data_IF_454462830511
#
_entry.id   IF_454462830511
#
_cell.length_a   1.000
_cell.length_b   1.000
_cell.length_c   1.000
_cell.angle_alpha   90.00
_cell.angle_beta   90.00
_cell.angle_gamma   90.00
#
_symmetry.space_group_name_H-M   'P 1'
#
loop_
_entity.id
_entity.type
_entity.pdbx_description
1 polymer ?
#
# COMPACT_ATOMS: atom_id res chain seq x y z
N UNK A 1 -24.78 49.46 -17.99
CA UNK A 1 -24.26 50.58 -18.40
C UNK A 1 -23.48 51.28 -17.11
N UNK A 2 -22.55 51.75 -17.22
CA UNK A 2 -21.72 52.33 -18.17
C UNK A 2 -19.70 51.55 -18.07
N UNK A 3 -18.98 51.19 -18.68
CA UNK A 3 -18.03 51.52 -19.99
C UNK A 3 -17.16 52.32 -19.96
N UNK A 4 -15.89 52.01 -19.49
CA UNK A 4 -14.09 52.20 -19.80
C UNK A 4 -13.71 53.77 -19.34
N UNK A 5 -12.37 54.44 -20.11
CA UNK A 5 -11.64 53.70 -21.28
C UNK A 5 -10.05 52.90 -20.83
N UNK A 6 -10.14 51.81 -21.38
CA UNK A 6 -8.28 51.53 -21.94
C UNK A 6 -7.37 52.81 -22.46
N UNK A 7 -6.11 52.47 -22.07
CA UNK A 7 -5.30 53.59 -22.52
C UNK A 7 -4.34 52.52 -23.54
N UNK A 8 -4.28 52.01 -24.67
CA UNK A 8 -3.18 51.53 -25.35
C UNK A 8 -1.86 52.12 -25.67
N UNK A 9 -0.57 52.22 -25.19
CA UNK A 9 0.49 52.12 -26.36
C UNK A 9 1.09 51.25 -26.58
N UNK A 10 0.86 51.30 -27.84
CA UNK A 10 1.77 50.24 -28.31
C UNK A 10 3.36 51.16 -28.65
N UNK A 11 4.49 50.09 -28.32
CA UNK A 11 5.69 50.71 -28.91
C UNK A 11 6.42 49.82 -29.09
N UNK A 12 6.42 48.90 -30.61
CA UNK A 12 7.32 47.76 -31.28
C UNK A 12 8.47 48.97 -31.50
N UNK A 13 9.72 48.00 -30.95
CA UNK A 13 10.94 48.34 -31.61
C UNK A 13 11.79 46.93 -31.38
N UNK A 14 12.26 46.07 -32.04
CA UNK A 14 13.37 45.34 -32.58
C UNK A 14 14.20 44.84 -30.90
N UNK A 15 14.20 43.75 -30.74
CA UNK A 15 15.38 43.18 -30.05
C UNK A 15 15.82 41.61 -30.67
N UNK A 16 16.65 41.85 -31.52
CA UNK A 16 17.46 40.49 -32.40
C UNK A 16 17.92 39.54 -31.02
N UNK A 17 17.45 37.94 -31.72
CA UNK A 17 18.10 37.16 -31.51
C UNK A 17 19.76 36.86 -31.51
N UNK A 18 20.34 37.03 -30.42
CA UNK A 18 21.90 35.89 -30.35
C UNK A 18 21.46 35.33 -29.73
N UNK A 19 21.84 33.91 -30.12
CA UNK A 19 21.87 32.57 -29.60
C UNK A 19 23.48 32.29 -28.85
N UNK A 20 23.19 32.83 -27.26
CA UNK A 20 23.64 31.87 -26.34
C UNK A 20 22.81 31.93 -25.10
N UNK A 21 22.39 31.08 -24.50
CA UNK A 21 21.72 30.87 -23.23
C UNK A 21 21.98 31.06 -21.95
N UNK A 22 20.83 31.34 -21.23
CA UNK A 22 20.69 31.82 -19.93
C UNK A 22 20.36 33.71 -19.50
N UNK A 23 19.43 33.71 -19.12
CA UNK A 23 19.39 35.09 -18.55
C UNK A 23 18.67 34.46 -16.66
N UNK A 24 19.58 35.29 -15.89
CA UNK A 24 19.80 35.43 -14.74
C UNK A 24 19.08 36.33 -13.76
N UNK A 25 18.34 35.95 -12.55
CA UNK A 25 17.34 36.90 -11.67
C UNK A 25 16.03 36.51 -11.32
N UNK A 26 15.96 35.95 -10.44
CA UNK A 26 15.25 37.06 -9.06
C UNK A 26 15.06 36.30 -7.19
N UNK A 27 15.38 36.96 -6.53
CA UNK A 27 15.34 36.84 -5.39
C UNK A 27 14.32 36.50 -4.19
N UNK A 28 14.26 35.10 -3.52
CA UNK A 28 12.85 35.23 -2.77
C UNK A 28 13.30 35.56 -1.48
N UNK A 29 12.25 36.30 -0.59
CA UNK A 29 11.92 36.75 0.54
C UNK A 29 12.20 36.31 1.58
N UNK A 30 13.25 36.39 2.71
CA UNK A 30 13.87 36.63 4.19
C UNK A 30 13.03 35.47 4.85
N UNK A 31 14.18 34.88 5.22
CA UNK A 31 14.91 34.48 6.97
C UNK A 31 13.43 34.31 7.86
N UNK A 32 13.38 32.52 8.31
CA UNK A 32 13.23 32.49 10.11
C UNK A 32 13.77 31.92 10.42
N UNK A 33 14.86 32.30 11.36
CA UNK A 33 16.27 31.60 12.01
C UNK A 33 15.90 30.45 12.24
N UNK A 34 16.71 29.24 12.29
CA UNK A 34 17.11 28.16 13.50
C UNK A 34 18.66 28.05 13.47
N UNK A 35 18.76 28.10 15.05
CA UNK A 35 20.12 28.21 15.72
C UNK A 35 20.70 26.23 15.81
N UNK A 36 22.26 26.71 15.00
CA UNK A 36 22.68 25.81 15.39
C UNK A 36 23.70 26.45 16.36
N UNK A 37 24.35 25.65 17.11
CA UNK A 37 25.27 26.04 18.08
C UNK A 37 26.56 25.67 17.89
N UNK A 38 27.49 25.76 18.00
CA UNK A 38 29.02 25.28 17.19
C UNK A 38 29.74 25.93 17.95
N UNK A 39 30.87 25.27 18.54
CA UNK A 39 31.94 25.69 19.20
C UNK A 39 33.44 25.09 18.04
N UNK A 40 33.82 26.26 18.11
CA UNK A 40 35.20 26.62 17.14
C UNK A 40 36.30 25.42 16.98
N UNK A 41 36.93 24.85 16.23
CA UNK A 41 38.14 25.59 16.21
C UNK A 41 38.87 24.76 15.06
N UNK A 42 39.60 25.64 13.93
CA UNK A 42 40.45 26.17 13.01
C UNK A 42 41.35 24.85 12.20
N UNK A 43 41.71 25.35 11.03
CA UNK A 43 42.73 25.00 10.14
C UNK A 43 43.37 23.78 9.96
N UNK A 44 43.11 23.16 8.39
CA UNK A 44 44.14 23.17 7.57
C UNK A 44 43.30 23.10 6.02
N UNK A 45 43.16 23.87 4.92
CA UNK A 45 43.25 23.71 3.29
C UNK A 45 44.10 22.44 2.89
N UNK A 46 44.04 20.88 2.77
CA UNK A 46 45.14 20.56 1.75
C UNK A 46 44.25 19.92 0.80
N UNK A 47 44.43 20.42 -0.29
CA UNK A 47 44.22 19.74 -1.72
C UNK A 47 44.28 18.32 -1.56
N UNK A 48 43.15 17.50 -1.48
CA UNK A 48 43.37 16.86 -2.38
C UNK A 48 42.63 16.73 -3.24
N UNK A 49 43.49 16.68 -4.19
CA UNK A 49 43.22 16.12 -5.81
C UNK A 49 43.23 14.48 -5.63
N UNK A 50 41.85 14.02 -5.56
CA UNK A 50 41.82 12.36 -5.89
C UNK A 50 41.13 12.14 -7.14
N UNK A 51 41.93 11.73 -8.39
CA UNK A 51 41.38 11.18 -9.36
C UNK A 51 40.05 10.36 -8.94
N UNK A 52 38.46 10.90 -9.68
CA UNK A 52 37.93 9.77 -9.53
C UNK A 52 37.87 8.09 -10.52
N UNK A 53 38.27 7.57 -9.69
CA UNK A 53 38.82 6.47 -9.78
C UNK A 53 37.08 5.02 -9.96
N UNK A 54 36.88 5.21 -11.01
CA UNK A 54 35.52 4.44 -11.15
C UNK A 54 35.36 3.01 -10.74
N UNK A 55 35.13 3.31 -9.20
CA UNK A 55 34.72 1.97 -8.75
C UNK A 55 32.99 1.57 -9.70
N UNK A 56 33.56 0.50 -10.04
CA UNK A 56 32.48 -0.65 -10.47
C UNK A 56 30.85 -1.13 -9.78
N UNK A 57 30.38 -0.87 -10.26
CA UNK A 57 28.86 -0.85 -9.91
C UNK A 57 28.78 -2.35 -8.69
N UNK A 58 28.22 -2.45 -7.93
CA UNK A 58 28.00 -3.45 -6.92
C UNK A 58 27.68 -5.32 -7.92
N UNK A 59 28.25 -5.58 -7.58
CA UNK A 59 28.34 -7.53 -9.16
C UNK A 59 27.36 -7.47 -9.52
N UNK A 60 25.76 -7.08 -8.59
CA UNK A 60 24.65 -7.65 -9.24
C UNK A 60 24.13 -7.58 -10.32
N UNK A 61 24.59 -6.91 -11.25
CA UNK A 61 24.33 -5.99 -12.40
C UNK A 61 25.25 -5.96 -13.53
N UNK A 62 26.25 -6.79 -13.10
CA UNK A 62 27.36 -6.84 -14.06
C UNK A 62 27.54 -7.81 -15.28
N UNK A 63 26.95 -8.53 -15.24
CA UNK A 63 26.76 -9.83 -16.20
C UNK A 63 25.08 -10.09 -16.91
N UNK A 64 24.69 -9.37 -17.30
CA UNK A 64 23.34 -8.93 -17.68
C UNK A 64 23.90 -9.40 -19.39
N UNK A 65 24.33 -10.05 -20.25
CA UNK A 65 24.40 -10.33 -21.34
C UNK A 65 23.81 -9.11 -22.18
N UNK A 66 24.02 -8.71 -23.47
CA UNK A 66 23.64 -7.87 -24.13
C UNK A 66 22.38 -8.76 -24.38
N UNK A 67 21.83 -9.87 -24.90
CA UNK A 67 20.78 -10.65 -25.78
C UNK A 67 19.27 -10.61 -24.40
N UNK A 68 19.67 -9.87 -23.12
CA UNK A 68 18.81 -9.68 -22.13
C UNK A 68 18.39 -9.02 -22.24
N UNK A 69 18.89 -7.54 -22.74
CA UNK A 69 18.84 -5.99 -22.75
C UNK A 69 17.70 -5.67 -24.04
N UNK A 70 17.72 -6.73 -24.94
CA UNK A 70 16.75 -6.91 -25.82
C UNK A 70 15.05 -6.94 -25.60
N UNK A 71 14.77 -7.52 -24.08
CA UNK A 71 13.21 -8.00 -24.14
C UNK A 71 12.29 -6.53 -23.70
N UNK A 72 11.74 -5.66 -24.70
CA UNK A 72 11.41 -4.90 -24.53
C UNK A 72 9.85 -5.17 -24.33
N UNK A 73 9.30 -6.42 -24.20
CA UNK A 73 7.84 -7.28 -24.96
C UNK A 73 6.97 -7.68 -23.30
N UNK A 74 7.49 -7.56 -22.23
CA UNK A 74 6.87 -8.54 -21.16
C UNK A 74 6.89 -7.37 -20.18
N UNK A 75 7.05 -6.42 -19.54
CA UNK A 75 6.53 -5.90 -18.07
C UNK A 75 5.37 -4.74 -18.63
N UNK A 76 4.49 -4.63 -17.06
CA UNK A 76 3.47 -4.08 -17.39
C UNK A 76 3.60 -2.64 -17.25
N UNK A 77 3.00 -2.11 -18.59
CA UNK A 77 3.11 -0.65 -18.51
C UNK A 77 3.45 0.24 -17.01
N UNK A 78 3.42 1.37 -16.78
CA UNK A 78 3.78 2.27 -15.82
C UNK A 78 2.58 3.18 -16.39
N UNK A 79 1.52 3.55 -15.21
CA UNK A 79 0.55 4.21 -15.04
C UNK A 79 0.44 4.89 -13.94
N UNK A 80 0.40 6.58 -13.96
CA UNK A 80 0.03 7.37 -13.11
C UNK A 80 -1.76 6.74 -12.23
N UNK A 81 -1.46 6.39 -11.35
CA UNK A 81 -2.87 6.37 -10.27
C UNK A 81 -4.15 7.48 -10.87
N UNK A 82 -5.32 6.87 -11.64
CA UNK A 82 -6.26 7.44 -12.28
C UNK A 82 -6.57 8.58 -11.38
N UNK A 83 -7.23 9.76 -11.57
CA UNK A 83 -7.87 10.75 -10.41
C UNK A 83 -8.98 11.32 -11.27
N UNK A 84 -10.70 11.72 -10.40
CA UNK A 84 -11.27 12.37 -11.10
C UNK A 84 -11.53 13.74 -10.57
N UNK A 85 -11.38 14.89 -11.20
CA UNK A 85 -11.67 15.88 -10.07
C UNK A 85 -12.91 16.70 -10.36
N UNK A 86 -13.56 16.39 -9.19
CA UNK A 86 -14.98 16.59 -8.94
C UNK A 86 -15.42 17.99 -9.49
N UNK A 87 -15.39 18.80 -8.32
CA UNK A 87 -15.49 20.36 -7.81
C UNK A 87 -14.79 20.90 -6.57
N UNK A 88 -14.36 21.80 -6.83
CA UNK A 88 -13.21 22.76 -5.80
C UNK A 88 -11.88 21.98 -5.53
N UNK A 89 -11.65 21.93 -4.53
CA UNK A 89 -10.08 21.00 -3.95
C UNK A 89 -10.28 19.35 -3.98
N UNK A 90 -11.99 18.88 -4.09
CA UNK A 90 -12.40 17.31 -4.14
C UNK A 90 -11.60 16.79 -4.89
N UNK A 91 -10.97 15.83 -5.25
CA UNK A 91 -10.27 15.31 -6.01
C UNK A 91 -10.62 13.42 -5.53
N UNK A 92 -11.13 12.56 -6.29
CA UNK A 92 -11.41 10.84 -6.14
C UNK A 92 -10.70 10.46 -6.68
N UNK A 93 -9.63 9.47 -6.02
CA UNK A 93 -8.26 9.06 -6.50
C UNK A 93 -9.12 7.56 -6.93
N UNK A 94 -8.65 6.53 -7.71
CA UNK A 94 -9.17 5.53 -8.27
C UNK A 94 -9.03 4.13 -7.02
N UNK A 95 -7.99 4.14 -6.44
CA UNK A 95 -8.15 3.78 -5.26
C UNK A 95 -8.61 3.75 -4.28
N UNK A 96 -9.50 5.12 -3.88
CA UNK A 96 -10.14 5.30 -2.67
C UNK A 96 -11.84 4.54 -3.55
N UNK A 97 -12.22 4.60 -4.43
CA UNK A 97 -13.31 4.23 -5.48
C UNK A 97 -13.44 2.89 -5.44
N UNK A 98 -12.34 1.80 -5.58
CA UNK A 98 -12.17 0.34 -5.52
C UNK A 98 -11.91 -0.03 -4.16
N UNK A 99 -11.69 0.54 -3.19
CA UNK A 99 -11.70 0.66 -1.70
C UNK A 99 -13.32 0.61 -1.69
N UNK A 100 -14.01 1.66 -1.93
CA UNK A 100 -15.59 2.17 -1.64
C UNK A 100 -16.43 0.45 -2.30
N UNK A 101 -15.63 -0.12 -3.57
CA UNK A 101 -16.56 -0.88 -4.28
C UNK A 101 -16.81 -2.32 -3.62
N UNK A 102 -15.33 -2.41 -3.21
CA UNK A 102 -14.83 -3.72 -2.32
C UNK A 102 -15.50 -3.49 -1.13
N UNK A 103 -15.64 -2.74 -0.42
CA UNK A 103 -16.87 -2.72 1.26
C UNK A 103 -18.07 -3.01 0.45
N UNK A 104 -18.89 -2.39 -0.39
CA UNK A 104 -20.27 -2.59 -0.85
C UNK A 104 -20.44 -3.86 -1.38
N UNK A 105 -19.99 -4.52 -2.24
CA UNK A 105 -19.45 -6.07 -2.75
C UNK A 105 -19.33 -6.67 -1.77
N UNK A 106 -18.09 -6.32 -0.95
CA UNK A 106 -18.18 -7.34 0.41
C UNK A 106 -19.58 -7.60 1.45
N UNK A 107 -19.78 -6.29 1.91
CA UNK A 107 -21.05 -6.31 2.25
C UNK A 107 -22.08 -7.10 1.67
N UNK A 108 -22.81 -7.09 0.81
CA UNK A 108 -23.85 -7.61 0.10
C UNK A 108 -23.52 -9.02 0.12
N UNK A 109 -22.51 -9.40 -0.67
CA UNK A 109 -21.80 -10.90 -0.72
C UNK A 109 -21.94 -11.38 0.99
N UNK A 110 -21.94 -10.91 1.97
CA UNK A 110 -21.54 -11.17 3.41
C UNK A 110 -23.12 -11.44 3.84
N UNK A 111 -24.04 -10.39 3.70
CA UNK A 111 -25.74 -10.69 4.00
C UNK A 111 -26.07 -11.67 2.88
N UNK A 112 -25.95 -11.71 1.57
CA UNK A 112 -26.46 -12.40 0.91
C UNK A 112 -26.13 -14.17 1.78
N UNK A 113 -24.64 -14.61 1.53
CA UNK A 113 -23.97 -15.30 2.52
C UNK A 113 -24.94 -15.46 3.66
N UNK A 114 -24.79 -14.67 4.57
CA UNK A 114 -25.32 -14.94 6.24
C UNK A 114 -26.76 -15.84 5.85
N UNK A 115 -28.00 -14.86 5.03
CA UNK A 115 -29.12 -15.85 4.81
C UNK A 115 -29.02 -16.98 4.22
N UNK A 116 -28.18 -17.33 3.24
CA UNK A 116 -27.82 -19.05 2.16
C UNK A 116 -27.39 -20.30 3.58
N UNK A 117 -26.63 -19.02 4.82
CA UNK A 117 -26.46 -20.19 6.04
C UNK A 117 -27.46 -19.81 7.09
N UNK A 118 -28.67 -19.43 7.33
CA UNK A 118 -30.15 -19.41 8.25
C UNK A 118 -29.58 -18.94 9.41
N UNK A 119 -28.50 -17.57 8.97
CA UNK A 119 -28.07 -17.07 10.00
C UNK A 119 -28.78 -15.93 10.12
N UNK A 120 -29.20 -14.99 11.47
CA UNK A 120 -30.04 -13.84 11.48
C UNK A 120 -29.61 -12.81 10.58
N UNK A 121 -29.73 -12.33 9.73
CA UNK A 121 -29.35 -10.91 8.73
C UNK A 121 -29.06 -9.59 9.26
N UNK A 122 -29.69 -9.45 10.04
CA UNK A 122 -29.93 -7.56 10.89
C UNK A 122 -28.44 -8.28 11.96
N UNK A 123 -27.73 -9.19 12.97
CA UNK A 123 -26.46 -9.69 13.44
C UNK A 123 -25.54 -9.53 12.43
N UNK A 124 -25.75 -10.49 11.19
CA UNK A 124 -24.82 -9.67 10.27
C UNK A 124 -24.26 -8.28 10.03
N UNK A 125 -25.53 -7.77 9.77
CA UNK A 125 -25.28 -6.66 9.44
C UNK A 125 -24.49 -5.34 10.22
N UNK A 126 -25.24 -5.60 11.20
CA UNK A 126 -24.36 -5.36 12.91
C UNK A 126 -22.51 -5.45 12.95
N UNK A 127 -22.78 -6.74 12.97
CA UNK A 127 -21.39 -7.63 12.80
C UNK A 127 -20.37 -6.70 11.95
N UNK A 128 -20.68 -6.72 10.41
CA UNK A 128 -20.19 -5.40 9.24
C UNK A 128 -19.91 -3.76 9.32
N UNK A 129 -20.71 -3.49 10.15
CA UNK A 129 -21.23 -2.58 10.73
C UNK A 129 -19.81 -2.02 11.73
N UNK A 130 -20.11 -2.72 12.48
CA UNK A 130 -18.99 -2.67 13.75
C UNK A 130 -17.49 -2.72 13.11
N UNK A 131 -17.16 -3.81 12.64
CA UNK A 131 -15.79 -4.32 12.04
C UNK A 131 -15.66 -2.92 11.44
N UNK A 132 -16.32 -2.53 10.16
CA UNK A 132 -16.33 -2.02 9.39
C UNK A 132 -15.69 -0.22 10.01
N UNK A 133 -16.76 0.10 11.39
CA UNK A 133 -16.67 1.20 11.62
C UNK A 133 -15.42 1.79 12.56
N UNK A 134 -15.40 0.47 13.40
CA UNK A 134 -14.22 0.17 14.36
C UNK A 134 -12.35 0.46 13.43
N UNK A 135 -12.58 -0.50 12.24
CA UNK A 135 -11.49 -0.53 11.17
C UNK A 135 -11.03 0.73 10.66
N UNK A 136 -11.81 1.20 10.19
CA UNK A 136 -11.56 2.52 9.31
C UNK A 136 -11.53 3.80 10.53
N UNK A 137 -11.80 3.97 11.60
CA UNK A 137 -11.78 4.72 12.75
C UNK A 137 -9.95 4.39 13.24
N UNK A 138 -10.19 3.04 13.67
CA UNK A 138 -8.58 2.97 14.21
C UNK A 138 -7.50 3.01 13.16
N UNK A 139 -7.71 2.54 12.05
CA UNK A 139 -6.72 2.80 10.70
C UNK A 139 -6.61 4.12 10.30
N UNK A 140 -7.32 5.55 10.69
CA UNK A 140 -7.10 6.79 10.90
C UNK A 140 -6.41 7.10 11.78
N UNK A 141 -7.19 6.88 13.28
CA UNK A 141 -6.17 7.27 14.03
C UNK A 141 -4.57 6.72 14.35
N UNK A 142 -4.55 4.85 13.98
CA UNK A 142 -3.66 4.62 13.72
C UNK A 142 -2.34 5.26 12.88
N UNK A 143 -2.69 5.71 11.78
CA UNK A 143 -2.12 7.01 10.99
C UNK A 143 -1.70 8.20 11.04
N UNK A 144 -2.65 8.83 11.87
CA UNK A 144 -2.12 10.34 12.64
C UNK A 144 -1.07 9.87 13.52
N UNK A 145 -1.24 9.40 14.63
CA UNK A 145 -0.29 9.18 15.78
C UNK A 145 1.39 8.35 15.48
N UNK A 146 0.65 7.64 14.43
CA UNK A 146 1.75 6.33 14.09
C UNK A 146 2.94 7.32 12.99
N UNK A 147 2.39 7.69 12.11
CA UNK A 147 3.04 8.01 11.13
C UNK A 147 2.85 9.82 10.66
N UNK A 148 2.00 10.35 11.41
CA UNK A 148 2.40 11.68 11.71
C UNK A 148 2.18 12.60 12.85
N UNK A 149 3.14 12.13 13.77
CA UNK A 149 3.41 12.99 15.13
C UNK A 149 3.61 13.92 14.68
N UNK A 150 4.34 15.08 13.88
CA UNK A 150 4.70 15.66 13.73
C UNK A 150 3.17 17.15 13.29
N UNK A 151 2.87 16.55 12.59
CA UNK A 151 1.71 17.02 12.18
C UNK A 151 0.24 16.70 13.05
N UNK A 152 0.30 15.97 13.90
CA UNK A 152 -0.55 15.87 15.06
C UNK A 152 -0.18 16.94 16.06
N UNK A 153 1.14 17.42 16.00
CA UNK A 153 1.46 18.51 17.40
C UNK A 153 1.28 19.75 16.84
N UNK A 154 0.91 19.94 15.86
CA UNK A 154 0.78 21.42 15.01
C UNK A 154 -0.56 21.51 14.99
N UNK A 155 -1.47 20.64 14.47
CA UNK A 155 -2.84 20.42 14.10
C UNK A 155 -3.87 19.12 15.27
N UNK A 156 -3.77 19.45 16.06
CA UNK A 156 -4.72 18.58 17.16
C UNK A 156 -5.89 17.86 16.47
N UNK A 157 -6.91 19.00 15.25
CA UNK A 157 -7.99 18.74 14.90
C UNK A 157 -7.86 17.66 13.60
N UNK A 158 -6.53 16.94 13.47
CA UNK A 158 -6.32 15.76 12.36
C UNK A 158 -6.71 15.12 12.70
N UNK A 159 -6.82 14.31 14.33
CA UNK A 159 -7.68 13.05 14.54
C UNK A 159 -9.26 13.44 14.36
N UNK A 160 -9.88 13.95 13.62
CA UNK A 160 -11.11 13.89 13.06
C UNK A 160 -11.16 14.54 11.60
N UNK A 161 -9.99 14.59 11.22
CA UNK A 161 -9.82 14.39 9.76
C UNK A 161 -9.86 13.02 8.92
N UNK A 162 -10.95 12.49 9.28
CA UNK A 162 -11.02 10.58 8.56
C UNK A 162 -10.65 10.28 7.47
N UNK A 163 -11.14 11.76 6.38
CA UNK A 163 -10.92 11.64 5.09
C UNK A 163 -9.48 11.57 4.93
N UNK A 164 -8.15 12.22 5.89
CA UNK A 164 -7.13 12.02 5.10
C UNK A 164 -6.21 10.18 6.07
N UNK A 165 -5.38 9.80 5.43
CA UNK A 165 -4.52 9.07 5.95
C UNK A 165 -4.76 7.58 6.78
N UNK A 166 -4.60 6.52 6.19
CA UNK A 166 -5.24 5.16 6.28
C UNK A 166 -4.44 4.20 6.63
N UNK A 167 -4.33 3.47 7.52
CA UNK A 167 -3.09 2.63 8.02
C UNK A 167 -4.24 1.36 7.70
N UNK A 168 -3.31 0.29 7.29
CA UNK A 168 -3.46 -0.95 7.03
C UNK A 168 -3.34 -1.95 8.63
N UNK A 169 -2.93 -1.74 9.34
CA UNK A 169 -2.40 -2.38 10.62
C UNK A 169 -3.35 -1.97 11.08
N UNK A 170 -3.71 -0.43 11.42
CA UNK A 170 -4.69 0.24 12.18
C UNK A 170 -6.06 -0.09 11.49
N UNK A 171 -6.50 -0.38 10.67
CA UNK A 171 -7.66 -1.33 9.88
C UNK A 171 -7.95 -2.40 10.57
N UNK A 172 -6.62 -3.39 10.60
CA UNK A 172 -6.61 -4.51 10.91
C UNK A 172 -7.24 -5.09 11.91
N UNK A 173 -6.39 -4.10 13.01
CA UNK A 173 -6.48 -4.12 14.70
C UNK A 173 -8.21 -3.51 15.32
N UNK A 174 -8.39 -2.94 14.14
CA UNK A 174 -9.80 -1.86 14.54
C UNK A 174 -10.71 -2.79 13.93
N UNK A 175 -10.93 -3.58 12.94
CA UNK A 175 -11.30 -4.76 12.34
C UNK A 175 -11.48 -5.94 13.16
N UNK A 176 -10.90 -6.04 14.22
CA UNK A 176 -11.01 -7.21 15.34
C UNK A 176 -11.46 -6.43 16.28
N UNK A 177 -11.43 -5.37 16.70
CA UNK A 177 -11.89 -4.42 18.32
C UNK A 177 -13.51 -4.51 17.47
N UNK A 178 -13.64 -4.49 16.49
CA UNK A 178 -14.97 -4.02 16.27
C UNK A 178 -15.89 -5.23 16.77
N UNK A 179 -15.30 -6.59 15.78
CA UNK A 179 -15.53 -8.12 16.16
C UNK A 179 -15.90 -8.57 17.55
N UNK A 180 -14.87 -7.84 18.27
CA UNK A 180 -14.83 -8.47 19.47
C UNK A 180 -16.34 -7.14 20.19
N UNK A 181 -16.24 -6.19 19.98
CA UNK A 181 -17.35 -5.14 20.62
C UNK A 181 -18.32 -5.50 20.57
N UNK A 182 -18.71 -6.20 19.03
CA UNK A 182 -20.15 -6.71 18.72
C UNK A 182 -20.57 -8.01 19.59
N UNK A 183 -19.70 -8.72 19.63
CA UNK A 183 -19.78 -9.88 20.35
C UNK A 183 -20.07 -10.09 21.64
N UNK A 184 -19.01 -8.68 22.17
CA UNK A 184 -19.48 -8.08 23.84
C UNK A 184 -20.59 -7.52 24.30
N UNK A 185 -20.75 -6.55 22.93
CA UNK A 185 -22.42 -5.40 23.45
C UNK A 185 -23.74 -6.03 22.33
N UNK A 186 -23.59 -6.65 21.46
CA UNK A 186 -24.50 -6.85 20.47
C UNK A 186 -24.78 -8.44 20.39
N UNK A 187 -23.90 -9.13 20.84
CA UNK A 187 -24.33 -10.63 20.35
C UNK A 187 -23.85 -11.51 21.63
N UNK A 188 -24.13 -11.23 22.97
CA UNK A 188 -23.44 -11.33 24.39
C UNK A 188 -24.29 -12.91 24.28
N UNK A 189 -25.25 -13.35 23.64
CA UNK A 189 -26.08 -14.47 24.03
C UNK A 189 -25.58 -15.82 22.71
N UNK A 190 -24.52 -15.55 22.17
CA UNK A 190 -24.30 -16.47 21.33
C UNK A 190 -23.43 -17.14 21.83
N UNK A 191 -23.28 -18.91 21.82
CA UNK A 191 -21.80 -19.47 22.01
C UNK A 191 -20.75 -19.83 21.33
N UNK A 192 -19.95 -20.54 21.17
CA UNK A 192 -18.47 -20.26 20.69
C UNK A 192 -19.11 -20.92 19.37
N UNK A 193 -19.79 -22.28 19.17
CA UNK A 193 -20.04 -22.01 17.97
C UNK A 193 -20.95 -21.30 16.78
N UNK A 194 -21.74 -20.50 17.42
CA UNK A 194 -22.12 -19.13 16.52
C UNK A 194 -21.32 -18.35 16.40
N UNK A 195 -20.76 -17.90 17.40
CA UNK A 195 -19.86 -16.94 17.07
C UNK A 195 -18.80 -16.94 15.91
N UNK A 196 -18.87 -17.85 15.58
CA UNK A 196 -17.30 -19.03 14.88
C UNK A 196 -18.38 -19.16 13.17
N UNK A 197 -19.91 -19.15 13.27
CA UNK A 197 -20.35 -19.76 12.32
C UNK A 197 -20.51 -17.51 11.38
N UNK A 198 -20.86 -17.21 12.27
CA UNK A 198 -20.95 -15.13 11.99
C UNK A 198 -19.35 -14.99 11.51
N UNK A 199 -18.02 -15.49 11.99
CA UNK A 199 -16.88 -14.85 11.36
C UNK A 199 -16.70 -16.03 10.55
N UNK A 200 -17.05 -17.42 9.84
CA UNK A 200 -16.94 -17.41 8.68
C UNK A 200 -17.79 -17.59 7.80
N UNK A 201 -18.74 -16.51 7.67
CA UNK A 201 -19.65 -15.76 6.75
C UNK A 201 -18.77 -14.56 6.26
N UNK A 202 -18.23 -13.71 7.24
CA UNK A 202 -16.81 -12.80 6.93
C UNK A 202 -16.00 -12.95 6.17
N UNK A 203 -15.53 -14.43 6.70
CA UNK A 203 -13.91 -14.70 6.33
C UNK A 203 -13.94 -15.47 5.14
N UNK A 204 -14.85 -16.31 4.65
CA UNK A 204 -15.68 -16.67 3.15
C UNK A 204 -15.39 -15.23 2.16
N UNK A 205 -16.12 -14.73 2.35
CA UNK A 205 -16.49 -13.16 1.73
C UNK A 205 -15.02 -12.41 1.71
N UNK A 206 -14.24 -12.30 2.68
CA UNK A 206 -13.15 -11.50 2.62
C UNK A 206 -12.12 -11.50 1.69
N UNK A 207 -11.60 -13.29 0.77
CA UNK A 207 -10.80 -13.29 -0.01
C UNK A 207 -11.44 -12.00 -1.40
N UNK A 208 -12.48 -12.14 -1.76
CA UNK A 208 -12.98 -11.38 -2.88
C UNK A 208 -13.31 -9.97 -2.50
N UNK A 209 -13.69 -9.53 -1.58
CA UNK A 209 -13.68 -8.35 -1.17
C UNK A 209 -11.74 -7.45 -1.19
N UNK A 210 -10.99 -8.44 -0.98
CA UNK A 210 -9.97 -8.07 -0.60
C UNK A 210 -8.87 -8.33 -1.86
N UNK A 211 -8.98 -8.78 -2.77
CA UNK A 211 -9.25 -9.17 -4.23
C UNK A 211 -9.30 -7.51 -5.22
N UNK A 212 -10.56 -7.26 -4.87
CA UNK A 212 -10.93 -5.84 -5.38
C UNK A 212 -9.87 -4.77 -4.35
N UNK A 213 -9.46 -5.22 -3.37
CA UNK A 213 -8.86 -3.92 -2.50
C UNK A 213 -7.08 -3.93 -3.26
N UNK A 214 -6.49 -5.26 -3.36
CA UNK A 214 -5.45 -5.34 -3.78
C UNK A 214 -5.24 -4.92 -5.41
N UNK A 215 -6.60 -4.74 -5.84
CA UNK A 215 -5.96 -4.29 -7.06
C UNK A 215 -6.29 -2.72 -7.30
N UNK A 216 -6.91 -2.03 -5.85
CA UNK A 216 -6.75 -0.91 -5.30
C UNK A 216 -5.57 -0.48 -5.48
N UNK A 217 -4.53 -1.21 -4.57
CA UNK A 217 -3.42 -1.27 -4.21
C UNK A 217 -2.53 -1.26 -5.66
N UNK A 218 -3.03 -1.98 -6.75
CA UNK A 218 -2.53 -1.57 -8.15
C UNK A 218 -1.96 -0.89 -8.68
N UNK A 219 -3.11 -0.51 -8.67
CA UNK A 219 -3.92 1.11 -9.12
C UNK A 219 -3.32 2.24 -8.73
N UNK A 220 -2.90 2.03 -7.48
CA UNK A 220 -1.79 3.49 -7.09
C UNK A 220 -0.16 2.96 -6.48
N UNK A 221 0.08 2.05 -7.31
CA UNK A 221 1.38 1.54 -7.11
C UNK A 221 2.16 1.84 -5.61
N UNK A 222 1.24 1.50 -4.62
CA UNK A 222 1.13 1.98 -3.13
C UNK A 222 2.40 1.19 -2.06
N UNK A 223 2.92 -0.08 -2.95
CA UNK A 223 3.66 -1.67 -2.62
C UNK A 223 4.70 -2.20 -3.46
N UNK A 224 5.34 -0.74 -3.67
CA UNK A 224 7.05 -0.85 -4.43
C UNK A 224 7.86 -1.77 -3.98
N UNK A 225 8.06 -2.53 -4.71
CA UNK A 225 9.23 -3.71 -4.40
C UNK A 225 10.67 -3.51 -4.91
N UNK A 226 11.48 -4.32 -5.02
CA UNK A 226 12.59 -4.14 -5.79
C UNK A 226 12.97 -3.99 -7.01
N UNK A 227 14.10 -3.60 -7.71
CA UNK A 227 14.23 -3.09 -8.78
C UNK A 227 14.67 -4.75 -10.03
N UNK A 228 14.35 -5.06 -10.94
CA UNK A 228 13.82 -6.31 -11.05
C UNK A 228 13.76 -6.53 -12.30
N UNK A 229 14.17 -7.59 -13.78
CA UNK A 229 13.68 -7.82 -15.11
C UNK A 229 12.46 -8.43 -14.75
N UNK A 230 11.97 -9.47 -14.23
CA UNK A 230 10.98 -10.06 -13.71
C UNK A 230 9.75 -9.65 -14.83
N UNK A 231 9.39 -10.54 -15.74
CA UNK A 231 7.93 -10.29 -16.27
C UNK A 231 6.52 -9.66 -16.45
N UNK A 232 6.35 -10.04 -14.74
CA UNK A 232 5.37 -9.13 -13.80
C UNK A 232 5.47 -7.58 -13.63
N UNK A 233 6.78 -7.45 -13.54
CA UNK A 233 7.07 -6.25 -12.87
C UNK A 233 6.54 -4.95 -13.48
N UNK A 234 6.53 -3.96 -12.92
CA UNK A 234 6.10 -2.73 -13.38
C UNK A 234 7.09 -2.15 -14.81
N UNK A 235 7.18 -1.43 -15.58
CA UNK A 235 8.44 -1.12 -16.59
C UNK A 235 8.83 0.39 -15.61
N UNK A 236 9.82 0.71 -16.00
CA UNK A 236 10.79 1.76 -15.29
C UNK A 236 11.37 2.70 -16.97
N UNK A 237 10.76 2.23 -18.02
CA UNK A 237 11.34 3.11 -19.26
C UNK A 237 10.19 4.28 -19.87
N UNK A 238 9.73 4.92 -18.50
CA UNK A 238 8.76 6.15 -19.21
C UNK A 238 9.81 7.14 -18.11
N UNK A 239 9.90 8.28 -18.15
CA UNK A 239 10.75 9.51 -17.43
C UNK A 239 9.69 9.02 -15.89
N UNK A 240 8.16 8.83 -16.15
CA UNK A 240 7.36 9.55 -14.83
C UNK A 240 7.92 8.25 -13.80
N UNK A 241 7.69 7.02 -14.55
CA UNK A 241 8.16 5.79 -13.68
C UNK A 241 9.45 5.64 -13.02
N UNK A 242 10.61 6.32 -13.19
CA UNK A 242 11.63 6.45 -12.70
C UNK A 242 11.79 7.76 -11.81
N UNK A 243 10.94 8.67 -12.35
CA UNK A 243 10.75 10.08 -10.78
C UNK A 243 10.02 9.13 -9.61
N UNK A 244 8.94 8.17 -9.85
CA UNK A 244 8.43 7.78 -9.29
C UNK A 244 9.23 6.76 -8.02
N UNK A 245 9.92 5.70 -8.56
CA UNK A 245 10.73 5.16 -8.21
C UNK A 245 11.68 5.81 -7.28
N UNK A 246 12.37 6.73 -7.63
CA UNK A 246 13.62 7.33 -7.46
C UNK A 246 12.64 8.00 -6.06
N UNK A 247 11.61 8.34 -6.02
CA UNK A 247 11.09 8.86 -4.85
C UNK A 247 10.61 8.27 -3.60
N UNK A 248 10.02 6.92 -4.05
CA UNK A 248 10.16 5.89 -3.09
C UNK A 248 11.55 5.34 -2.92
N UNK A 249 12.32 5.10 -3.15
CA UNK A 249 14.07 4.46 -2.76
C UNK A 249 14.35 5.78 -2.14
N UNK A 250 13.97 7.25 -2.21
CA UNK A 250 14.40 8.15 -1.41
C UNK A 250 13.74 8.13 -0.01
N UNK A 251 12.50 7.70 0.01
CA UNK A 251 11.74 8.27 0.99
C UNK A 251 12.16 6.47 2.07
N UNK A 252 12.44 5.54 1.34
CA UNK A 252 12.87 4.21 1.97
C UNK A 252 15.17 4.54 2.39
N UNK A 253 15.23 5.66 2.41
CA UNK A 253 16.69 6.03 2.31
C UNK A 253 17.67 4.99 2.04
N UNK A 254 17.19 4.31 0.84
CA UNK A 254 17.68 3.56 0.04
C UNK A 254 18.30 3.89 -1.40
N UNK A 255 18.51 5.12 -1.68
CA UNK A 255 18.85 5.94 -3.15
C UNK A 255 20.45 5.54 -3.80
N UNK A 256 21.15 4.95 -2.38
CA UNK A 256 22.29 4.55 -3.20
C UNK A 256 22.29 3.42 -3.96
N UNK A 257 21.42 2.49 -3.60
CA UNK A 257 20.77 1.41 -4.21
C UNK A 257 20.47 1.20 -5.82
N UNK A 258 20.24 2.36 -5.86
CA UNK A 258 19.90 3.14 -7.57
C UNK A 258 20.90 2.83 -8.28
N UNK A 259 20.75 1.96 -9.69
CA UNK A 259 21.92 2.07 -10.73
C UNK A 259 21.71 3.19 -11.40
N UNK A 260 22.75 3.81 -12.59
CA UNK A 260 22.77 4.66 -13.41
C UNK A 260 21.73 5.00 -14.29
N UNK A 261 21.08 6.43 -14.57
CA UNK A 261 19.74 6.45 -15.53
C UNK A 261 19.58 5.22 -16.70
N UNK A 262 20.91 5.40 -17.38
CA UNK A 262 20.42 4.16 -18.26
C UNK A 262 20.34 3.46 -18.18
N UNK A 263 20.87 2.51 -17.45
CA UNK A 263 20.18 0.81 -16.43
C UNK A 263 19.21 0.93 -16.06
N UNK A 264 18.55 2.17 -15.20
CA UNK A 264 18.08 2.27 -14.71
C UNK A 264 16.42 2.26 -15.42
N UNK A 265 16.36 3.36 -16.58
CA UNK A 265 15.55 3.21 -17.85
C UNK A 265 15.25 1.59 -18.10
N UNK A 266 16.06 0.96 -18.16
CA UNK A 266 15.80 -0.77 -18.56
C UNK A 266 15.28 -1.77 -17.96
N UNK A 267 14.96 -1.45 -16.70
CA UNK A 267 14.87 -2.21 -15.64
C UNK A 267 13.02 -2.00 -14.97
N UNK A 268 12.74 -2.67 -14.31
CA UNK A 268 11.14 -2.98 -13.87
C UNK A 268 11.18 -2.79 -12.16
N UNK A 269 10.13 -2.38 -11.85
CA UNK A 269 9.87 -3.09 -10.11
C UNK A 269 8.98 -3.73 -9.87
N UNK A 270 9.03 -4.91 -8.70
CA UNK A 270 8.34 -5.33 -8.38
C UNK A 270 6.65 -4.76 -7.60
N UNK A 271 5.55 -4.98 -8.18
CA UNK A 271 4.74 -4.58 -7.37
C UNK A 271 3.65 -5.77 -6.71
N UNK A 272 3.80 -5.65 -5.04
CA UNK A 272 3.14 -6.19 -4.46
C UNK A 272 1.83 -6.43 -4.29
N UNK A 273 1.23 -5.06 -5.11
CA UNK A 273 0.01 -4.98 -4.84
C UNK A 273 -1.03 -5.89 -6.27
N UNK A 274 -0.08 -5.58 -6.84
CA UNK A 274 -0.25 -6.59 -8.58
C UNK A 274 0.08 -8.11 -8.27
N UNK A 275 0.86 -8.71 -7.41
CA UNK A 275 1.21 -10.03 -7.34
C UNK A 275 0.06 -10.72 -6.44
N UNK A 276 -0.10 -9.86 -5.26
CA UNK A 276 -1.45 -10.09 -4.70
C UNK A 276 -2.61 -10.30 -5.02
N UNK A 277 -3.03 -9.23 -5.92
CA UNK A 277 -3.95 -9.66 -6.36
C UNK A 277 -4.66 -10.71 -7.41
N UNK A 278 -3.30 -10.62 -8.04
CA UNK A 278 -3.35 -12.21 -9.11
C UNK A 278 -3.55 -13.27 -7.89
N UNK A 279 -2.29 -13.61 -7.03
CA UNK A 279 -2.41 -14.56 -6.20
C UNK A 279 -3.84 -14.63 -5.69
N UNK A 280 -4.66 -13.62 -5.02
CA UNK A 280 -5.80 -13.33 -4.34
C UNK A 280 -7.24 -14.14 -5.62
N UNK A 281 -6.87 -13.61 -6.73
CA UNK A 281 -8.17 -13.85 -7.96
C UNK A 281 -7.91 -15.10 -8.11
N UNK A 282 -6.53 -16.18 -8.59
CA UNK A 282 -6.65 -16.81 -9.32
C UNK A 282 -6.22 -17.75 -8.27
N UNK A 283 -5.29 -17.68 -7.14
CA UNK A 283 -5.26 -18.88 -6.60
C UNK A 283 -6.44 -18.77 -4.86
N UNK A 284 -6.91 -17.73 -4.07
CA UNK A 284 -7.81 -18.08 -2.88
C UNK A 284 -8.92 -18.02 -3.30
N UNK A 285 -9.73 -17.42 -4.28
CA UNK A 285 -10.98 -17.43 -4.67
C UNK A 285 -11.44 -18.58 -5.16
N UNK A 286 -10.92 -18.87 -5.86
CA UNK A 286 -11.20 -20.51 -6.49
C UNK A 286 -11.09 -21.33 -5.74
N UNK A 287 -10.11 -21.42 -4.69
CA UNK A 287 -9.79 -22.61 -3.49
C UNK A 287 -11.13 -22.03 -2.93
N UNK A 288 -11.24 -20.94 -2.15
CA UNK A 288 -12.66 -20.76 -1.56
C UNK A 288 -13.95 -21.55 -2.26
N UNK A 289 -13.95 -21.06 -3.34
CA UNK A 289 -15.32 -21.52 -4.05
C UNK A 289 -15.49 -23.32 -4.31
N UNK A 290 -14.28 -23.49 -4.70
CA UNK A 290 -14.08 -25.20 -4.41
C UNK A 290 -14.50 -25.73 -2.97
N UNK A 291 -13.95 -24.73 -2.15
CA UNK A 291 -13.86 -25.21 -0.80
C UNK A 291 -15.49 -25.54 -0.06
N UNK A 292 -16.18 -24.83 -0.66
CA UNK A 292 -17.47 -24.31 -0.53
C UNK A 292 -18.86 -25.37 -1.38
N UNK A 293 -17.91 -25.85 -1.70
CA UNK A 293 -18.82 -27.08 -2.42
C UNK A 293 -19.48 -28.21 -1.49
N UNK A 294 -18.67 -28.04 -0.64
CA UNK A 294 -18.84 -29.40 0.48
C UNK A 294 -19.32 -28.45 2.37
N UNK A 295 -19.93 -29.05 2.90
CA UNK A 295 -19.95 -28.65 4.31
C UNK A 295 -18.88 -28.34 4.86
N UNK A 296 -18.41 -27.37 6.22
CA UNK A 296 -17.71 -26.94 6.46
C UNK A 296 -17.76 -26.63 7.84
N UNK A 297 -17.06 -27.08 8.82
CA UNK A 297 -17.22 -26.92 10.37
C UNK A 297 -17.11 -25.01 10.41
N UNK A 298 -17.50 -24.88 11.58
CA UNK A 298 -17.61 -23.12 12.26
C UNK A 298 -16.13 -22.87 12.10
N UNK A 299 -15.77 -21.74 11.96
CA UNK A 299 -14.19 -21.50 11.84
C UNK A 299 -12.87 -21.81 11.14
N UNK A 300 -13.76 -22.77 10.02
CA UNK A 300 -12.78 -23.11 8.71
C UNK A 300 -12.25 -22.02 7.72
N UNK A 301 -13.12 -21.50 7.34
CA UNK A 301 -12.43 -20.19 6.30
C UNK A 301 -11.75 -19.41 7.23
N UNK A 302 -11.75 -18.80 8.10
CA UNK A 302 -11.33 -17.82 8.83
C UNK A 302 -9.65 -18.85 8.88
N UNK A 303 -9.63 -19.87 9.02
CA UNK A 303 -8.37 -20.91 9.29
C UNK A 303 -7.95 -21.08 7.84
N UNK A 304 -8.39 -21.07 6.88
CA UNK A 304 -8.25 -21.39 5.91
C UNK A 304 -7.48 -20.19 5.00
N UNK A 305 -8.02 -18.56 5.41
CA UNK A 305 -7.73 -17.67 4.53
C UNK A 305 -6.05 -17.52 5.12
N UNK A 306 -6.00 -17.83 6.51
CA UNK A 306 -4.61 -17.51 7.11
C UNK A 306 -4.02 -18.09 7.17
N UNK A 307 -3.84 -19.68 6.61
CA UNK A 307 -3.01 -20.77 6.27
C UNK A 307 -2.53 -20.26 4.79
N UNK A 308 -3.50 -20.12 3.92
CA UNK A 308 -3.07 -19.82 2.47
C UNK A 308 -2.56 -17.87 2.15
N UNK A 309 -3.13 -17.28 2.68
CA UNK A 309 -2.47 -15.91 2.35
C UNK A 309 -1.20 -15.88 3.47
N UNK A 310 -0.87 -16.26 4.92
CA UNK A 310 0.51 -15.83 5.32
C UNK A 310 1.65 -16.53 4.61
N UNK A 311 1.71 -17.41 4.27
CA UNK A 311 2.94 -17.91 3.37
C UNK A 311 3.27 -17.13 2.14
N UNK A 312 2.03 -16.66 1.34
CA UNK A 312 1.84 -15.99 0.23
C UNK A 312 2.55 -14.32 0.63
N UNK A 313 2.06 -14.13 1.56
CA UNK A 313 2.79 -12.64 2.29
C UNK A 313 4.01 -12.49 2.83
N UNK A 314 4.57 -13.29 3.69
CA UNK A 314 6.03 -13.64 4.09
C UNK A 314 6.75 -13.83 2.83
N UNK A 315 6.26 -14.28 2.03
CA UNK A 315 7.37 -14.66 0.91
C UNK A 315 7.40 -12.95 -0.06
N UNK A 316 6.55 -12.80 -0.38
CA UNK A 316 6.57 -11.26 -1.02
C UNK A 316 7.36 -10.33 -0.15
N UNK A 317 7.42 -10.51 1.65
CA UNK A 317 7.65 -9.17 1.97
C UNK A 317 9.78 -9.43 1.58
N UNK A 318 9.99 -10.18 1.17
CA UNK A 318 11.48 -10.22 0.52
C UNK A 318 11.79 -9.13 -0.09
N UNK A 319 10.71 -8.77 -0.99
CA UNK A 319 10.53 -7.86 -2.30
C UNK A 319 10.51 -6.67 -1.79
N UNK A 320 10.60 -6.45 -0.30
CA UNK A 320 9.95 -4.91 0.07
C UNK A 320 11.24 -4.22 0.20
N UNK A 321 11.28 -3.02 0.42
CA UNK A 321 12.39 -2.27 0.02
C UNK A 321 12.76 -1.16 1.14
N UNK A 322 10.84 -0.77 1.40
CA UNK A 322 11.10 -0.13 3.11
C UNK A 322 11.38 -0.33 4.80
N UNK A 323 10.95 -1.84 4.52
CA UNK A 323 11.08 -2.02 6.25
C UNK A 323 12.14 -2.68 6.41
N UNK A 324 12.34 -2.28 7.63
CA UNK A 324 13.42 -2.27 8.83
C UNK A 324 13.61 -3.89 9.00
N UNK A 325 14.67 -4.62 8.80
CA UNK A 325 14.66 -6.04 9.27
C UNK A 325 15.51 -6.57 10.23
N UNK A 326 15.13 -7.24 11.42
CA UNK A 326 15.74 -7.47 12.32
C UNK A 326 15.62 -9.16 12.28
N UNK A 327 16.77 -9.75 12.57
CA UNK A 327 17.42 -10.90 12.13
C UNK A 327 17.27 -11.47 10.68
N UNK A 328 17.38 -10.91 9.85
CA UNK A 328 16.88 -10.69 8.20
C UNK A 328 15.88 -11.03 8.19
N UNK A 329 14.93 -10.78 8.97
CA UNK A 329 13.29 -10.99 8.78
C UNK A 329 12.40 -9.42 9.01
N UNK A 330 11.28 -9.51 8.79
CA UNK A 330 10.77 -8.04 9.04
C UNK A 330 9.83 -8.15 9.96
N UNK A 331 9.11 -7.18 10.92
CA UNK A 331 8.09 -7.39 11.61
C UNK A 331 7.08 -7.76 11.13
N UNK A 332 6.79 -8.02 9.66
CA UNK A 332 5.76 -8.67 9.47
C UNK A 332 5.70 -9.80 9.14
N UNK A 333 6.55 -10.24 8.65
CA UNK A 333 7.13 -11.67 8.57
C UNK A 333 6.83 -12.55 9.68
N UNK A 334 8.05 -11.99 11.01
CA UNK A 334 7.92 -12.64 11.99
C UNK A 334 6.02 -12.53 12.55
N UNK A 335 5.14 -11.45 12.50
CA UNK A 335 3.75 -11.73 12.30
C UNK A 335 3.08 -12.86 11.70
N UNK A 336 3.84 -12.98 10.36
CA UNK A 336 3.25 -14.20 9.49
C UNK A 336 3.14 -15.51 10.12
N UNK A 337 4.81 -15.32 10.20
CA UNK A 337 4.88 -16.98 11.37
C UNK A 337 3.83 -16.99 12.45
N UNK A 338 4.07 -16.16 13.22
CA UNK A 338 3.10 -16.73 14.64
C UNK A 338 1.48 -16.62 14.13
N UNK A 339 0.96 -15.81 13.17
CA UNK A 339 0.01 -15.81 12.41
C UNK A 339 -0.48 -17.30 11.98
N UNK A 340 0.21 -17.75 10.77
CA UNK A 340 0.48 -19.41 10.47
C UNK A 340 0.42 -20.55 11.38
N UNK A 341 1.09 -20.49 11.90
CA UNK A 341 1.51 -21.29 13.74
C UNK A 341 0.34 -21.60 14.05
N UNK A 342 -0.51 -20.49 15.05
CA UNK A 342 -1.95 -20.28 15.31
C UNK A 342 -3.03 -20.75 14.49
N UNK A 343 -3.03 -20.59 13.06
CA UNK A 343 -3.91 -21.22 12.03
C UNK A 343 -3.61 -22.44 12.15
N UNK A 344 -2.52 -23.11 12.19
CA UNK A 344 -1.98 -24.96 11.67
C UNK A 344 -2.53 -25.12 13.37
N UNK A 345 -2.32 -24.84 14.43
CA UNK A 345 -2.60 -25.28 15.87
C UNK A 345 -4.48 -25.44 15.46
N UNK A 346 -4.98 -24.45 15.14
CA UNK A 346 -6.35 -24.18 15.22
C UNK A 346 -6.79 -25.37 14.17
N UNK A 347 -6.21 -25.56 13.09
CA UNK A 347 -6.92 -26.47 12.27
C UNK A 347 -6.43 -27.77 12.91
N UNK A 348 -5.59 -28.18 13.64
CA UNK A 348 -5.45 -29.33 14.38
C UNK A 348 -6.88 -29.61 15.63
N UNK A 349 -6.69 -28.96 16.14
CA UNK A 349 -7.60 -28.74 16.98
C UNK A 349 -8.91 -29.42 16.34
N UNK A 350 -9.57 -28.61 15.27
CA UNK A 350 -10.82 -28.53 14.55
C UNK A 350 -11.26 -29.95 14.49
N UNK A 351 -9.60 -30.77 13.64
CA UNK A 351 -9.55 -31.77 13.52
C UNK A 351 -9.74 -32.78 14.60
N UNK A 352 -9.13 -32.81 15.77
CA UNK A 352 -9.19 -33.92 16.80
C UNK A 352 -10.44 -33.66 17.40
N UNK A 353 -11.88 -32.61 17.48
CA UNK A 353 -12.63 -32.81 17.62
C UNK A 353 -13.85 -33.00 16.86
N UNK A 354 -13.68 -33.67 15.66
CA UNK A 354 -14.61 -34.24 14.75
C UNK A 354 -14.31 -35.63 15.06
N UNK A 355 -14.76 -35.76 15.55
CA UNK A 355 -14.99 -37.64 16.24
C UNK A 355 -15.55 -38.37 14.87
N UNK A 356 -14.48 -39.45 14.43
CA UNK A 356 -15.48 -40.34 13.03
C UNK A 356 -16.57 -40.79 12.97
N UNK A 357 -17.73 -40.01 12.65
CA UNK A 357 -18.67 -40.38 12.60
C UNK A 357 -18.71 -41.89 11.64
#
# INVERSE_FOLDING_TARGET
>A
MRCLPMVRRDLRRSLQWDGSGVPSTCLPPSRMEMWVISPHRTTRRTLYHREAGSQPPPAHFSHASESFLRRDAYVIPYFRQPSLHLFGPVTVYAFGFLVALAVIAGSKMALARCERKKLDPDRCAELIFFTLAAGFLAAHLVSVVAYFPGQLKEDPLLLLKFWEGISSFGGIAGGVLGVWLFFRFRAPDLDARGRWEYLDVIAFVFPFAWTVGRLACTVAHDHPGALTTFPLAVSLKTPEAREYIIAVFREAGRLADLPGPDVLARLAFHDLGWYEFLYTLLGIVPVFLLLDRRPRTPGFYVIAFLLLYAPARFCLDFLRIADVRYGGLTPAQYAGIAVFAAALYALRALRGNASPG
#
